data_IF_151880304396
#
_entry.id   IF_151880304396
#
_cell.length_a   1.000
_cell.length_b   1.000
_cell.length_c   1.000
_cell.angle_alpha   90.00
_cell.angle_beta   90.00
_cell.angle_gamma   90.00
#
_symmetry.space_group_name_H-M   'P 1'
#
loop_
_entity.id
_entity.type
_entity.pdbx_description
1 polymer ?
#
# COMPACT_ATOMS: atom_id res chain seq x y z
N UNK A 1 -19.35 6.89 -43.54
CA UNK A 1 -19.92 6.69 -41.63
C UNK A 1 -18.78 6.54 -41.19
N UNK A 2 -18.50 7.63 -40.65
CA UNK A 2 -17.46 7.90 -39.43
C UNK A 2 -17.83 7.30 -37.91
N UNK A 3 -17.08 6.58 -37.57
CA UNK A 3 -17.54 6.07 -36.38
C UNK A 3 -16.91 6.80 -35.32
N UNK A 4 -17.88 7.36 -34.30
CA UNK A 4 -17.47 8.35 -33.73
C UNK A 4 -17.52 7.81 -32.31
N UNK A 5 -15.96 7.88 -32.31
CA UNK A 5 -15.70 7.01 -30.59
C UNK A 5 -16.38 7.43 -29.30
N UNK A 6 -16.49 6.77 -28.84
CA UNK A 6 -17.23 6.17 -27.54
C UNK A 6 -16.08 7.04 -26.63
N UNK A 7 -16.90 8.19 -25.43
CA UNK A 7 -15.84 8.84 -24.51
C UNK A 7 -15.29 7.54 -24.02
N UNK A 8 -13.92 8.36 -23.34
CA UNK A 8 -13.79 7.19 -22.07
C UNK A 8 -14.96 7.18 -21.17
N UNK A 9 -15.11 5.78 -20.23
CA UNK A 9 -15.90 6.01 -19.11
C UNK A 9 -15.29 7.08 -18.51
N UNK A 10 -16.27 8.10 -17.92
CA UNK A 10 -16.26 9.03 -16.64
C UNK A 10 -15.94 8.01 -15.18
N UNK A 11 -14.17 8.09 -15.15
CA UNK A 11 -14.18 7.90 -13.25
C UNK A 11 -15.09 8.36 -12.40
N UNK A 12 -15.78 7.59 -11.58
CA UNK A 12 -16.45 8.30 -10.49
C UNK A 12 -15.53 9.13 -10.04
N UNK A 13 -15.98 10.37 -10.05
CA UNK A 13 -15.35 12.04 -9.30
C UNK A 13 -15.37 11.04 -7.97
N UNK A 14 -14.09 11.62 -7.30
CA UNK A 14 -13.11 11.05 -5.49
C UNK A 14 -14.21 11.51 -5.02
N UNK A 15 -14.83 11.41 -4.08
CA UNK A 15 -15.30 12.74 -3.10
C UNK A 15 -13.94 13.08 -2.75
N UNK A 16 -14.12 14.37 -2.55
CA UNK A 16 -13.07 15.19 -1.96
C UNK A 16 -12.74 15.18 -0.41
N UNK A 17 -11.44 14.22 -0.55
CA UNK A 17 -10.78 14.25 0.36
C UNK A 17 -11.44 15.50 1.73
N UNK A 18 -11.57 15.33 2.85
CA UNK A 18 -12.20 16.41 3.59
C UNK A 18 -11.01 17.51 3.76
N UNK A 19 -11.34 18.33 3.28
CA UNK A 19 -9.94 20.05 3.35
C UNK A 19 -9.83 19.94 4.88
N UNK A 20 -11.29 19.60 5.98
CA UNK A 20 -11.11 19.82 7.13
C UNK A 20 -10.41 19.26 7.67
N UNK A 21 -9.79 17.87 7.13
CA UNK A 21 -8.64 16.67 7.96
C UNK A 21 -7.40 17.28 7.64
N UNK A 22 -7.45 18.15 6.78
CA UNK A 22 -5.56 18.60 6.93
C UNK A 22 -5.61 20.27 7.61
N UNK A 23 -6.81 20.56 8.00
CA UNK A 23 -6.87 22.48 8.31
C UNK A 23 -7.05 22.37 9.88
N UNK A 24 -7.87 21.10 10.40
CA UNK A 24 -8.34 21.12 12.12
C UNK A 24 -7.00 21.32 12.48
N UNK A 25 -7.31 22.29 14.12
CA UNK A 25 -6.17 22.47 14.97
C UNK A 25 -6.28 20.87 15.97
N UNK A 26 -5.40 19.73 15.61
CA UNK A 26 -5.60 18.67 16.16
C UNK A 26 -3.82 17.89 15.33
N UNK A 27 -3.13 17.37 16.34
CA UNK A 27 -2.27 16.72 16.09
C UNK A 27 -2.46 15.42 15.04
N UNK A 28 -3.47 14.74 15.33
CA UNK A 28 -4.05 14.14 14.16
C UNK A 28 -5.13 13.90 14.43
N UNK A 29 -5.76 13.53 12.55
CA UNK A 29 -7.45 13.69 12.36
C UNK A 29 -7.22 12.32 11.40
N UNK A 30 -8.65 11.30 11.55
CA UNK A 30 -8.80 10.50 11.23
C UNK A 30 -10.21 10.69 9.66
N UNK A 31 -9.93 9.76 9.03
CA UNK A 31 -11.10 9.67 7.95
C UNK A 31 -11.00 8.16 7.58
N UNK A 32 -12.21 7.93 7.41
CA UNK A 32 -13.04 6.41 6.92
C UNK A 32 -13.33 7.08 5.93
N UNK A 33 -13.19 5.88 4.50
CA UNK A 33 -14.51 5.75 3.66
C UNK A 33 -14.27 4.60 2.91
N UNK A 34 -15.55 4.04 2.02
CA UNK A 34 -15.44 2.56 1.75
C UNK A 34 -14.93 2.98 0.06
N UNK A 35 -14.55 2.59 -0.63
CA UNK A 35 -14.10 2.68 -1.76
C UNK A 35 -14.32 1.92 -2.97
N UNK A 36 -14.62 1.36 -4.24
CA UNK A 36 -15.43 0.33 -4.95
C UNK A 36 -13.87 -0.03 -5.56
N UNK A 37 -13.84 -1.29 -6.17
CA UNK A 37 -12.86 -2.04 -7.00
C UNK A 37 -12.41 -1.12 -8.33
N UNK A 38 -10.79 -0.82 -8.36
CA UNK A 38 -10.19 -0.28 -9.58
C UNK A 38 -10.38 1.30 -9.60
N UNK A 39 -11.02 1.99 -8.51
CA UNK A 39 -10.78 3.26 -8.31
C UNK A 39 -9.27 3.53 -8.08
N UNK A 40 -8.91 4.65 -8.97
CA UNK A 40 -7.70 5.28 -8.52
C UNK A 40 -7.65 6.79 -7.55
N UNK A 41 -7.27 7.10 -7.37
CA UNK A 41 -7.15 8.61 -6.85
C UNK A 41 -6.36 9.76 -7.39
N UNK A 42 -5.80 9.49 -8.36
CA UNK A 42 -4.31 10.02 -9.20
C UNK A 42 -3.43 10.55 -8.64
N UNK A 43 -2.52 10.90 -8.78
CA UNK A 43 -1.33 11.38 -7.96
C UNK A 43 -1.78 12.94 -7.33
N UNK A 44 -1.65 13.16 -5.99
CA UNK A 44 -1.91 13.93 -5.42
C UNK A 44 -0.90 14.13 -3.90
N UNK A 45 -1.03 15.09 -3.22
CA UNK A 45 -0.34 15.27 -2.02
C UNK A 45 -0.96 15.57 -1.18
N UNK A 46 -0.59 15.55 0.65
CA UNK A 46 -0.70 16.33 1.76
C UNK A 46 -0.19 17.30 2.09
N UNK A 47 -0.66 18.46 2.94
CA UNK A 47 0.05 18.76 3.78
C UNK A 47 0.51 18.06 5.02
N UNK A 48 -0.08 17.64 5.02
CA UNK A 48 0.04 16.63 6.52
C UNK A 48 0.51 15.01 5.78
N UNK A 49 1.50 14.70 6.87
CA UNK A 49 1.80 13.47 6.48
C UNK A 49 0.57 12.22 6.47
N UNK A 50 0.61 11.34 6.56
CA UNK A 50 -0.32 10.22 6.39
C UNK A 50 -0.12 8.93 6.57
N UNK A 51 -0.76 8.47 7.61
CA UNK A 51 -0.90 6.78 7.31
C UNK A 51 -2.27 6.17 6.53
N UNK A 52 -1.78 5.16 5.59
CA UNK A 52 -2.52 4.81 4.76
C UNK A 52 -3.24 3.49 5.50
N UNK A 53 -4.20 3.26 5.87
CA UNK A 53 -4.90 1.75 6.36
C UNK A 53 -5.92 1.42 6.02
N UNK A 54 -6.04 0.17 6.08
CA UNK A 54 -7.40 -0.15 5.09
C UNK A 54 -7.72 -1.63 5.92
N UNK A 55 -8.95 -1.78 6.49
CA UNK A 55 -9.54 -2.70 7.07
C UNK A 55 -9.87 -4.05 5.69
N UNK A 56 -10.23 -3.67 4.95
CA UNK A 56 -10.51 -4.24 3.86
C UNK A 56 -10.62 -4.33 2.65
N UNK A 57 -9.98 -5.14 1.92
CA UNK A 57 -9.53 -4.70 0.49
C UNK A 57 -7.63 -4.59 0.33
N UNK A 58 -6.84 -4.37 -0.79
CA UNK A 58 -5.66 -3.70 -1.29
C UNK A 58 -5.57 -2.55 -1.36
N UNK A 59 -4.79 -1.73 -1.25
CA UNK A 59 -4.33 -0.51 -1.44
C UNK A 59 -3.15 -0.98 -2.53
N UNK A 60 -2.40 -0.49 -3.82
CA UNK A 60 -1.51 -0.32 -4.28
C UNK A 60 -1.30 0.96 -4.74
N UNK A 61 -0.49 1.77 -4.20
CA UNK A 61 0.31 2.88 -3.71
C UNK A 61 1.20 3.29 -4.30
N UNK A 62 1.60 3.88 -5.38
CA UNK A 62 2.59 4.36 -6.29
C UNK A 62 3.17 5.91 -5.78
N UNK A 63 4.27 5.55 -4.59
CA UNK A 63 4.90 6.73 -3.99
C UNK A 63 6.79 6.79 -4.08
N UNK A 64 6.91 7.54 -4.10
CA UNK A 64 8.67 7.82 -4.77
C UNK A 64 9.52 6.85 -5.16
N UNK A 65 8.94 6.35 -6.08
CA UNK A 65 9.46 5.80 -7.44
C UNK A 65 9.51 4.30 -7.19
N UNK A 66 8.54 3.96 -6.19
CA UNK A 66 8.07 2.64 -5.41
C UNK A 66 7.25 2.23 -5.45
N UNK A 67 6.26 1.13 -6.17
CA UNK A 67 4.47 0.46 -5.62
C UNK A 67 4.58 0.11 -4.43
N UNK A 68 4.10 0.31 -3.60
CA UNK A 68 3.85 -0.87 -2.31
C UNK A 68 2.57 -0.85 -2.49
N UNK A 69 2.07 -2.30 -1.67
CA UNK A 69 1.02 -3.14 -2.09
C UNK A 69 0.71 -3.24 -0.44
N UNK A 70 -0.58 -2.77 -0.32
CA UNK A 70 -0.87 -2.40 1.40
C UNK A 70 -2.19 -3.45 1.78
N UNK A 71 -2.05 -4.91 2.24
CA UNK A 71 -2.97 -5.25 2.59
C UNK A 71 -3.30 -5.13 4.22
N UNK A 72 -4.80 -5.42 4.69
CA UNK A 72 -4.85 -5.70 5.53
C UNK A 72 -4.41 -6.11 6.94
N UNK A 73 -4.05 -4.97 8.11
CA UNK A 73 -2.77 -5.69 8.89
C UNK A 73 -1.63 -4.95 8.58
N UNK A 74 -1.37 -4.14 7.34
CA UNK A 74 -0.53 -2.88 7.01
C UNK A 74 -0.98 -1.77 7.08
N UNK A 75 -0.25 -0.55 7.19
CA UNK A 75 -0.01 0.62 6.74
C UNK A 75 1.08 0.85 6.01
N UNK A 76 0.66 2.15 5.11
CA UNK A 76 2.10 2.99 4.29
C UNK A 76 1.82 4.22 5.26
N UNK A 77 3.10 4.43 5.67
CA UNK A 77 3.33 5.75 5.94
C UNK A 77 4.16 6.86 4.76
N UNK A 78 3.48 7.81 4.13
CA UNK A 78 3.39 9.00 3.38
C UNK A 78 3.97 10.16 4.17
N UNK A 79 5.27 10.87 4.12
CA UNK A 79 5.76 12.05 4.95
C UNK A 79 4.97 13.21 3.89
N UNK A 80 4.85 14.26 4.96
CA UNK A 80 4.21 15.60 3.92
C UNK A 80 4.48 16.10 2.76
N UNK A 81 4.25 16.37 1.96
CA UNK A 81 4.21 16.93 0.40
C UNK A 81 4.31 15.87 -0.54
N UNK A 82 4.52 14.81 -0.21
CA UNK A 82 4.94 13.39 -1.21
C UNK A 82 3.75 12.79 -2.36
N UNK A 83 4.47 13.55 -3.18
CA UNK A 83 3.67 12.81 -4.41
C UNK A 83 3.09 11.45 -4.45
N UNK A 84 1.93 10.86 -4.12
CA UNK A 84 1.61 9.48 -4.37
C UNK A 84 0.24 9.56 -5.03
N UNK A 85 -0.07 8.25 -5.64
CA UNK A 85 -1.51 7.72 -6.01
C UNK A 85 -2.12 6.03 -5.42
N UNK A 86 -3.54 6.19 -5.52
CA UNK A 86 -3.64 5.02 -4.41
C UNK A 86 -4.62 4.57 -5.75
N UNK A 87 -4.51 3.15 -6.21
CA UNK A 87 -5.45 2.33 -7.21
C UNK A 87 -5.64 1.41 -5.54
N UNK A 88 -7.54 0.71 -6.00
CA UNK A 88 -8.10 0.08 -4.95
C UNK A 88 -8.15 -1.49 -5.64
N UNK A 89 -8.02 -2.23 -4.81
CA UNK A 89 -7.84 -3.62 -5.45
C UNK A 89 -9.15 -4.77 -4.81
N UNK A 90 -9.82 -4.87 -5.14
CA UNK A 90 -11.40 -5.10 -4.18
C UNK A 90 -11.78 -4.22 -3.40
N UNK A 91 -12.95 -4.10 -2.79
CA UNK A 91 -13.43 -3.18 -1.89
C UNK A 91 -12.68 -2.73 -1.01
N UNK A 92 -12.45 -1.23 -0.88
CA UNK A 92 -11.46 -1.15 -0.34
C UNK A 92 -12.06 0.09 1.28
N UNK A 93 -12.02 -0.69 2.49
CA UNK A 93 -12.27 -0.42 3.92
C UNK A 93 -11.14 0.62 4.25
N UNK A 94 -11.03 1.51 3.30
CA UNK A 94 -9.81 2.94 4.00
C UNK A 94 -10.21 3.29 5.28
N UNK A 95 -8.93 3.74 6.34
CA UNK A 95 -9.44 4.26 7.22
C UNK A 95 -7.43 4.84 7.39
N UNK A 96 -7.74 6.15 7.03
CA UNK A 96 -6.60 7.06 6.99
C UNK A 96 -6.55 8.15 8.34
N UNK A 97 -5.06 8.39 8.64
CA UNK A 97 -5.01 9.52 9.51
C UNK A 97 -4.06 10.03 9.00
N UNK A 98 -3.94 11.59 9.12
CA UNK A 98 -3.41 12.63 9.02
C UNK A 98 -2.90 13.37 9.84
N UNK A 99 -1.54 13.43 10.01
CA UNK A 99 -0.72 13.99 10.73
C UNK A 99 0.36 15.24 11.16
N UNK A 100 0.32 16.14 11.68
CA UNK A 100 0.45 17.19 11.75
C UNK A 100 2.46 17.32 11.85
N UNK A 101 2.97 17.84 11.27
CA UNK A 101 4.41 17.87 11.05
C UNK A 101 5.32 18.20 12.68
N UNK A 102 4.60 18.65 13.67
CA UNK A 102 5.14 18.50 14.92
C UNK A 102 4.77 17.62 16.06
N UNK A 103 3.90 16.76 15.33
CA UNK A 103 3.42 15.25 16.05
C UNK A 103 4.28 14.14 15.72
N UNK A 104 4.77 14.18 14.61
CA UNK A 104 5.84 13.44 13.73
C UNK A 104 7.25 13.14 14.62
N UNK A 105 7.62 12.96 15.78
CA UNK A 105 9.10 13.08 15.58
C UNK A 105 10.18 12.05 15.13
N UNK A 106 10.10 10.60 15.62
CA UNK A 106 10.72 9.86 15.46
C UNK A 106 9.99 8.75 14.10
N UNK A 107 9.20 9.15 13.31
CA UNK A 107 8.59 8.47 11.94
C UNK A 107 9.68 8.49 11.10
N UNK A 108 9.53 7.03 9.96
CA UNK A 108 10.36 7.27 9.05
C UNK A 108 10.26 8.41 8.15
N UNK A 109 11.58 8.74 7.84
CA UNK A 109 11.80 10.05 7.43
C UNK A 109 11.46 9.50 5.54
N UNK A 110 10.87 8.60 4.72
CA UNK A 110 10.94 7.99 3.70
C UNK A 110 9.43 7.27 4.14
N UNK A 111 9.27 6.85 2.68
CA UNK A 111 8.18 5.97 2.67
C UNK A 111 8.08 4.51 3.33
N UNK A 112 7.62 4.21 3.79
CA UNK A 112 7.42 2.80 4.63
C UNK A 112 6.11 2.23 4.43
N UNK A 113 5.89 0.97 4.52
CA UNK A 113 4.74 0.36 4.95
C UNK A 113 5.45 -0.79 6.08
N UNK A 114 3.98 -0.08 7.24
CA UNK A 114 4.62 -0.71 8.70
C UNK A 114 3.44 -1.69 9.00
N UNK A 115 3.99 -2.88 9.80
CA UNK A 115 3.24 -3.67 10.49
C UNK A 115 2.37 -2.68 11.48
N UNK A 116 0.85 -3.26 11.36
CA UNK A 116 -0.34 -2.70 12.45
C UNK A 116 -0.36 -3.67 13.03
N UNK A 117 -0.49 -3.38 14.65
CA UNK A 117 -0.65 -4.48 15.42
C UNK A 117 -1.94 -4.16 16.09
N UNK A 118 -2.42 -5.21 16.97
CA UNK A 118 -3.64 -5.20 16.91
C UNK A 118 -4.56 -4.00 17.73
N UNK A 119 -3.73 -3.26 18.76
CA UNK A 119 -3.93 -2.25 19.31
C UNK A 119 -3.93 -1.16 18.43
N UNK A 120 -2.92 -0.67 17.18
CA UNK A 120 -3.04 0.18 16.64
C UNK A 120 -4.31 0.04 15.34
N UNK A 121 -4.65 -0.92 15.04
CA UNK A 121 -5.86 -1.14 14.77
C UNK A 121 -7.09 -0.41 15.20
N UNK A 122 -7.36 -1.06 16.19
CA UNK A 122 -8.34 -0.48 17.14
C UNK A 122 -8.17 1.12 17.60
N UNK A 123 -7.01 1.68 17.92
CA UNK A 123 -7.40 2.93 18.07
C UNK A 123 -7.13 3.53 16.66
N UNK A 124 -6.75 3.40 15.34
CA UNK A 124 -7.14 3.90 14.31
C UNK A 124 -8.74 3.78 13.75
N UNK A 125 -9.23 2.93 14.59
CA UNK A 125 -10.84 3.16 14.55
C UNK A 125 -11.50 3.86 15.24
N UNK A 126 -11.43 3.39 16.06
CA UNK A 126 -12.02 4.35 17.32
C UNK A 126 -11.42 6.19 17.20
N UNK A 127 -10.33 6.04 16.36
CA UNK A 127 -10.01 8.10 15.81
C UNK A 127 -11.20 8.10 14.40
N UNK A 128 -11.66 7.02 13.81
CA UNK A 128 -12.79 7.58 13.00
C UNK A 128 -13.93 7.48 13.29
N UNK A 129 -14.29 6.81 14.25
CA UNK A 129 -15.17 7.60 15.23
C UNK A 129 -15.57 8.21 15.18
N UNK A 130 -14.71 9.07 15.83
CA UNK A 130 -14.88 10.54 16.99
C UNK A 130 -14.70 11.73 15.89
N UNK A 131 -15.32 12.72 16.41
CA UNK A 131 -15.21 13.74 15.71
C UNK A 131 -13.80 14.67 14.99
N UNK A 132 -14.30 15.26 14.26
CA UNK A 132 -12.61 15.95 13.52
C UNK A 132 -12.26 16.84 14.78
N UNK A 133 -12.77 17.72 15.62
CA UNK A 133 -12.50 18.46 16.92
C UNK A 133 -12.50 17.96 18.21
N UNK A 134 -11.85 16.30 18.24
CA UNK A 134 -11.88 16.01 19.44
C UNK A 134 -11.11 16.89 20.42
N UNK A 135 -11.46 16.15 22.26
CA UNK A 135 -11.23 16.99 23.11
C UNK A 135 -9.50 16.96 23.26
N UNK A 136 -8.80 17.46 23.31
CA UNK A 136 -7.48 17.61 23.51
C UNK A 136 -7.08 16.80 25.12
N UNK A 137 -7.69 17.53 26.19
CA UNK A 137 -7.56 17.27 27.27
C UNK A 137 -7.92 15.34 27.83
N UNK A 138 -8.90 15.34 26.79
CA UNK A 138 -10.17 13.88 27.04
C UNK A 138 -9.42 12.77 26.26
N UNK A 139 -10.50 11.90 25.96
CA UNK A 139 -10.31 10.89 25.25
C UNK A 139 -9.49 10.73 23.95
N UNK A 140 -10.11 12.12 23.26
CA UNK A 140 -9.44 11.91 21.64
C UNK A 140 -7.82 12.37 21.84
N UNK A 141 -7.42 12.62 22.87
CA UNK A 141 -5.97 13.46 23.12
C UNK A 141 -5.09 12.36 23.68
N UNK A 142 -6.35 11.01 24.45
CA UNK A 142 -5.20 9.76 24.84
C UNK A 142 -5.33 8.66 23.80
N UNK A 143 -6.26 8.36 22.88
CA UNK A 143 -5.71 8.71 21.46
C UNK A 143 -4.88 8.33 20.53
N UNK A 144 -5.02 10.32 20.09
CA UNK A 144 -3.64 10.21 19.39
C UNK A 144 -2.37 9.88 20.08
N UNK A 145 -2.13 10.18 21.23
CA UNK A 145 -1.07 10.31 22.05
C UNK A 145 -0.23 8.42 22.11
N UNK A 146 -1.62 7.59 22.07
CA UNK A 146 -1.24 6.41 21.46
C UNK A 146 -1.27 5.69 20.35
N UNK A 147 -1.88 6.19 19.89
CA UNK A 147 -1.58 6.35 17.99
C UNK A 147 0.07 6.26 17.89
N UNK A 148 0.07 7.70 18.39
CA UNK A 148 1.34 8.19 17.31
C UNK A 148 2.60 7.62 17.91
N UNK A 149 2.32 7.00 19.60
CA UNK A 149 3.67 5.78 19.64
C UNK A 149 3.87 4.65 19.29
N UNK A 150 2.07 3.96 18.65
CA UNK A 150 2.96 2.77 18.24
C UNK A 150 2.96 2.79 16.85
N UNK A 151 2.25 3.85 16.11
CA UNK A 151 2.90 4.01 14.35
C UNK A 151 4.58 4.36 15.20
N UNK A 152 5.39 5.11 15.48
CA UNK A 152 6.61 5.57 16.17
C UNK A 152 7.60 3.85 16.32
N UNK A 153 6.69 3.10 16.85
CA UNK A 153 7.33 1.27 17.58
C UNK A 153 6.77 0.40 16.07
N UNK A 154 6.18 1.10 15.29
CA UNK A 154 5.57 -0.20 14.01
C UNK A 154 6.53 -0.30 13.07
N UNK A 155 6.86 -1.87 12.73
CA UNK A 155 8.17 -2.42 12.52
C UNK A 155 7.43 -1.77 11.05
N UNK A 156 8.41 -1.35 9.87
CA UNK A 156 8.82 -1.39 8.96
C UNK A 156 9.20 -2.99 8.23
N UNK A 157 8.38 -3.20 6.87
CA UNK A 157 8.42 -4.38 5.60
C UNK A 157 8.70 -3.87 4.52
N UNK A 158 9.08 -4.90 4.12
CA UNK A 158 9.49 -4.95 2.38
C UNK A 158 8.74 -5.45 1.73
N UNK A 159 8.07 -4.18 1.73
CA UNK A 159 6.52 -4.62 0.75
C UNK A 159 6.85 -3.36 -0.31
N UNK A 160 7.44 -2.51 -0.25
CA UNK A 160 8.01 -1.95 -1.30
C UNK A 160 8.37 -2.26 -2.58
N UNK A 161 8.27 -2.03 -4.05
CA UNK A 161 9.01 -2.92 -5.00
C UNK A 161 9.14 -1.29 -6.16
N UNK A 162 10.98 -1.11 -5.62
CA UNK A 162 11.25 0.07 -6.92
C UNK A 162 11.28 0.15 -8.17
N UNK A 163 10.85 1.20 -8.93
CA UNK A 163 10.36 0.83 -10.26
C UNK A 163 10.57 1.28 -11.04
N UNK A 164 11.68 0.75 -12.18
CA UNK A 164 12.38 1.41 -13.28
C UNK A 164 11.80 2.16 -14.02
N UNK A 165 12.61 3.95 -14.20
CA UNK A 165 12.51 4.66 -15.09
C UNK A 165 12.55 4.69 -16.81
N UNK A 166 13.73 3.81 -16.81
CA UNK A 166 14.06 3.24 -18.31
C UNK A 166 12.70 2.89 -18.63
N UNK A 167 12.02 3.25 -20.30
CA UNK A 167 10.82 2.53 -20.98
C UNK A 167 11.14 1.08 -20.89
N UNK A 168 12.64 0.51 -21.06
CA UNK A 168 12.90 -0.89 -21.58
C UNK A 168 12.94 -1.58 -20.74
N UNK A 169 13.66 -1.41 -18.94
CA UNK A 169 12.78 -1.86 -17.98
C UNK A 169 11.55 -2.10 -17.05
N UNK A 170 10.88 -0.77 -17.43
CA UNK A 170 9.62 -1.25 -16.98
C UNK A 170 8.74 -1.82 -18.02
N UNK A 171 8.51 -1.37 -19.30
CA UNK A 171 8.17 -2.80 -20.15
C UNK A 171 8.69 -4.13 -19.50
N UNK A 172 10.05 -4.91 -19.01
CA UNK A 172 10.05 -5.63 -18.82
C UNK A 172 9.46 -5.87 -16.92
N UNK A 173 9.70 -5.16 -15.87
CA UNK A 173 9.01 -4.71 -15.12
C UNK A 173 7.53 -5.30 -15.17
N UNK A 174 6.80 -4.67 -15.97
CA UNK A 174 5.25 -4.84 -16.15
C UNK A 174 5.04 -6.55 -17.03
N UNK A 175 5.98 -6.90 -17.94
CA UNK A 175 5.78 -8.18 -17.85
C UNK A 175 5.78 -8.96 -17.36
N UNK A 176 6.57 -9.04 -16.13
CA UNK A 176 7.01 -9.94 -15.48
C UNK A 176 5.57 -9.64 -14.13
N UNK A 177 5.34 -8.61 -14.30
CA UNK A 177 3.90 -8.20 -13.77
C UNK A 177 2.87 -9.20 -13.94
N UNK A 178 2.58 -9.01 -14.99
CA UNK A 178 1.37 -10.20 -15.78
C UNK A 178 2.32 -11.76 -16.00
N UNK A 179 3.26 -12.69 -15.50
CA UNK A 179 3.66 -13.17 -15.43
C UNK A 179 4.30 -14.08 -14.28
N UNK A 180 3.82 -13.94 -13.09
CA UNK A 180 4.76 -14.00 -12.02
C UNK A 180 5.55 -15.07 -11.82
N UNK A 181 4.61 -16.03 -12.84
CA UNK A 181 5.57 -17.57 -13.13
C UNK A 181 6.84 -17.14 -13.65
N UNK A 182 7.05 -16.51 -14.48
CA UNK A 182 8.39 -16.34 -15.44
C UNK A 182 9.27 -16.52 -15.00
N UNK A 183 10.42 -17.82 -15.66
CA UNK A 183 11.47 -17.48 -15.19
C UNK A 183 12.68 -17.09 -15.96
N UNK A 184 12.04 -16.16 -16.81
CA UNK A 184 13.46 -15.46 -17.55
C UNK A 184 13.97 -14.21 -16.75
N UNK A 185 15.64 -14.55 -17.36
CA UNK A 185 16.36 -13.75 -16.93
C UNK A 185 16.82 -12.57 -17.61
N UNK A 186 17.92 -11.64 -17.27
CA UNK A 186 17.91 -10.16 -18.32
C UNK A 186 18.64 -10.57 -19.48
N UNK A 187 18.86 -11.47 -19.35
CA UNK A 187 19.96 -12.16 -20.78
C UNK A 187 18.42 -12.57 -21.75
N UNK A 188 17.22 -13.29 -21.34
CA UNK A 188 16.39 -13.86 -22.07
C UNK A 188 15.56 -12.56 -22.64
N UNK A 189 15.36 -11.57 -21.70
CA UNK A 189 14.53 -9.86 -22.23
C UNK A 189 15.18 -8.96 -23.42
N UNK A 190 17.11 -9.37 -23.24
CA UNK A 190 18.11 -8.42 -23.99
C UNK A 190 17.14 -8.38 -25.38
N UNK A 191 16.65 -9.63 -25.79
CA UNK A 191 16.76 -9.15 -27.69
C UNK A 191 15.43 -8.31 -27.33
N UNK A 192 14.41 -8.97 -27.18
CA UNK A 192 13.12 -7.81 -26.49
C UNK A 192 13.12 -6.24 -26.55
N UNK A 193 13.74 -5.90 -25.92
CA UNK A 193 13.92 -4.85 -25.27
C UNK A 193 15.21 -3.97 -25.90
N UNK A 194 15.90 -4.76 -26.67
CA UNK A 194 16.73 -3.64 -27.80
C UNK A 194 17.99 -3.21 -26.69
N UNK A 195 18.20 -3.80 -25.70
CA UNK A 195 19.71 -3.79 -25.25
C UNK A 195 20.66 -5.01 -24.58
N UNK A 196 21.88 -4.68 -24.59
CA UNK A 196 22.91 -6.01 -23.85
C UNK A 196 22.47 -6.25 -22.28
N UNK A 197 22.62 -7.48 -22.12
CA UNK A 197 22.39 -7.70 -20.84
C UNK A 197 22.97 -7.08 -19.53
N UNK A 198 24.11 -7.03 -20.24
CA UNK A 198 24.98 -5.97 -19.08
C UNK A 198 24.70 -4.47 -19.30
N UNK A 199 24.05 -3.82 -19.91
CA UNK A 199 23.47 -2.73 -19.54
C UNK A 199 22.15 -2.91 -19.09
N UNK A 200 21.34 -3.99 -19.64
CA UNK A 200 20.32 -3.93 -18.24
C UNK A 200 20.57 -4.42 -17.29
N UNK A 201 21.48 -5.02 -16.84
CA UNK A 201 22.07 -5.30 -15.47
C UNK A 201 22.05 -4.06 -14.78
N UNK A 202 23.41 -3.54 -15.24
CA UNK A 202 23.59 -2.12 -14.74
C UNK A 202 22.63 -1.19 -14.88
N UNK A 203 21.62 -0.94 -15.73
CA UNK A 203 20.66 0.14 -15.69
C UNK A 203 19.79 -0.12 -14.53
N UNK A 204 19.53 -1.49 -14.38
CA UNK A 204 18.37 -1.99 -13.65
C UNK A 204 18.51 -2.02 -11.93
N UNK A 205 19.67 -2.12 -12.03
CA UNK A 205 20.76 -1.65 -10.44
C UNK A 205 20.42 -0.59 -10.10
N UNK A 206 21.13 0.27 -10.78
CA UNK A 206 21.15 1.76 -10.90
C UNK A 206 20.07 2.36 -10.31
N UNK A 207 18.84 2.09 -10.93
CA UNK A 207 17.54 2.32 -10.81
C UNK A 207 16.82 1.92 -9.67
N UNK A 208 16.79 0.77 -9.44
CA UNK A 208 15.57 0.18 -8.53
C UNK A 208 16.75 -0.08 -6.97
N UNK A 209 18.61 0.50 -7.34
CA UNK A 209 19.20 -0.58 -6.08
C UNK A 209 19.34 -1.81 -5.74
N UNK A 210 18.42 -2.70 -6.54
CA UNK A 210 18.22 -4.05 -6.41
C UNK A 210 18.96 -5.13 -7.74
N UNK A 211 19.01 -5.60 -7.45
CA UNK A 211 19.48 -7.32 -8.43
C UNK A 211 18.21 -7.57 -8.58
N UNK A 212 18.06 -7.88 -10.42
CA UNK A 212 16.66 -8.21 -11.18
C UNK A 212 16.01 -9.53 -9.78
N UNK A 213 16.55 -10.52 -9.79
CA UNK A 213 16.54 -12.00 -8.62
C UNK A 213 15.53 -11.35 -7.81
N UNK A 214 16.56 -10.59 -7.24
CA UNK A 214 15.85 -9.88 -5.46
C UNK A 214 14.38 -9.19 -5.71
N UNK A 215 14.39 -8.07 -7.02
CA UNK A 215 13.05 -7.48 -7.01
C UNK A 215 12.61 -8.40 -7.69
N UNK A 216 12.54 -9.28 -8.48
CA UNK A 216 11.21 -10.53 -8.71
C UNK A 216 11.23 -10.90 -7.32
N UNK A 217 11.91 -11.52 -6.21
CA UNK A 217 11.58 -12.00 -5.21
C UNK A 217 10.51 -10.97 -4.27
N UNK A 218 10.95 -9.78 -4.72
CA UNK A 218 10.28 -8.86 -3.26
C UNK A 218 8.72 -8.22 -4.02
N UNK A 219 8.56 -8.60 -5.64
CA UNK A 219 7.23 -8.54 -6.24
C UNK A 219 6.53 -9.36 -6.23
N UNK A 220 7.32 -11.00 -5.76
CA UNK A 220 5.96 -11.78 -5.91
C UNK A 220 5.71 -12.31 -4.49
N UNK A 221 6.43 -11.64 -3.75
CA UNK A 221 6.40 -11.55 -2.00
C UNK A 221 5.23 -10.92 -1.64
N UNK A 222 5.12 -9.12 -2.27
CA UNK A 222 4.46 -7.93 -2.26
C UNK A 222 2.61 -9.12 -2.85
N UNK A 223 2.73 -9.66 -4.15
CA UNK A 223 1.57 -9.74 -4.52
C UNK A 223 0.99 -11.27 -3.84
N UNK A 224 1.59 -11.56 -3.37
CA UNK A 224 1.15 -13.49 -2.69
C UNK A 224 0.86 -12.27 -1.14
N UNK A 225 1.12 -11.39 -0.68
CA UNK A 225 0.48 -10.61 0.52
C UNK A 225 -1.33 -10.38 0.41
N UNK A 226 -1.59 -9.53 -1.06
CA UNK A 226 -2.35 -9.07 -1.94
C UNK A 226 -3.20 -10.78 -1.89
N UNK A 227 -2.61 -11.21 -2.62
CA UNK A 227 -3.59 -12.92 -2.93
C UNK A 227 -4.17 -13.61 -1.26
N UNK A 228 -3.35 -13.32 -0.42
CA UNK A 228 -3.53 -14.19 1.00
C UNK A 228 -4.50 -12.73 1.73
N UNK A 229 -4.26 -11.54 1.93
CA UNK A 229 -5.47 -11.13 2.67
C UNK A 229 -6.89 -11.04 1.61
N UNK A 230 -6.85 -11.45 0.36
CA UNK A 230 -8.50 -11.91 -0.31
C UNK A 230 -8.64 -13.38 0.14
N UNK A 231 -8.07 -13.88 1.20
CA UNK A 231 -8.22 -15.31 1.47
C UNK A 231 -7.58 -15.99 0.91
N UNK A 232 -6.91 -16.26 0.20
CA UNK A 232 -6.27 -17.11 -1.00
C UNK A 232 -5.54 -18.13 0.03
N UNK A 233 -5.57 -19.58 -0.05
CA UNK A 233 -4.62 -20.48 0.77
C UNK A 233 -2.93 -20.02 0.60
N UNK A 234 -2.57 -20.41 1.69
CA UNK A 234 -0.63 -19.97 1.09
C UNK A 234 -0.42 -21.21 -0.17
N UNK A 235 -0.67 -22.29 -0.27
CA UNK A 235 0.07 -22.82 -1.04
C UNK A 235 -0.65 -22.28 -2.50
N UNK A 236 -2.45 -21.89 -2.94
CA UNK A 236 -2.20 -21.25 -4.10
C UNK A 236 -1.91 -20.10 -4.40
N UNK A 237 -1.55 -19.21 -3.02
CA UNK A 237 -1.08 -18.13 -3.59
C UNK A 237 0.87 -18.61 -3.74
N UNK A 238 1.22 -18.99 -2.82
CA UNK A 238 2.97 -19.36 -3.78
C UNK A 238 2.82 -20.31 -4.88
N UNK A 239 1.71 -21.18 -5.69
CA UNK A 239 1.55 -21.30 -6.85
C UNK A 239 1.18 -20.02 -7.73
N UNK A 240 0.39 -19.43 -7.57
CA UNK A 240 -0.42 -17.53 -8.13
C UNK A 240 1.11 -17.27 -8.41
N UNK A 241 1.99 -16.97 -7.75
CA UNK A 241 3.39 -15.97 -7.81
C UNK A 241 4.55 -16.56 -8.43
N UNK A 242 4.35 -18.23 -8.79
CA UNK A 242 5.76 -18.71 -9.60
C UNK A 242 6.68 -19.26 -8.26
N UNK A 243 6.14 -19.63 -7.38
CA UNK A 243 6.93 -20.83 -6.23
C UNK A 243 6.58 -22.03 -6.51
N UNK A 244 7.96 -23.05 -6.58
CA UNK A 244 7.91 -24.14 -6.93
C UNK A 244 7.04 -24.97 -6.13
N UNK A 245 7.06 -24.52 -5.09
CA UNK A 245 6.64 -25.87 -3.73
C UNK A 245 6.15 -24.30 -2.77
N UNK A 246 5.33 -24.77 -1.89
CA UNK A 246 4.87 -24.03 -0.38
C UNK A 246 6.03 -24.25 0.78
N UNK A 247 7.28 -25.02 0.21
CA UNK A 247 8.00 -24.63 1.73
C UNK A 247 9.14 -23.77 0.80
N UNK A 248 9.50 -23.06 -0.68
CA UNK A 248 10.09 -22.66 -0.71
C UNK A 248 9.35 -21.49 -0.60
N UNK A 249 8.15 -20.61 -1.06
CA UNK A 249 7.69 -19.66 -0.73
C UNK A 249 7.82 -19.33 0.71
N UNK A 250 7.40 -20.30 1.88
CA UNK A 250 7.26 -20.56 3.41
C UNK A 250 8.56 -19.81 3.70
N UNK A 251 10.18 -20.13 2.91
CA UNK A 251 10.95 -19.65 3.71
C UNK A 251 11.54 -18.70 2.83
N UNK A 252 11.02 -18.01 1.80
CA UNK A 252 10.91 -16.64 1.52
C UNK A 252 10.14 -15.58 1.95
N UNK A 253 8.91 -16.00 2.67
CA UNK A 253 8.07 -15.20 3.23
C UNK A 253 9.10 -15.19 4.94
N UNK A 254 9.26 -16.02 5.40
CA UNK A 254 9.46 -16.00 6.92
C UNK A 254 10.96 -14.63 7.12
N UNK A 255 11.86 -15.15 5.75
CA UNK A 255 12.91 -14.10 5.74
C UNK A 255 12.64 -12.79 5.40
N UNK A 256 11.75 -12.61 4.81
CA UNK A 256 10.92 -11.21 4.15
C UNK A 256 10.00 -10.95 5.75
N UNK A 257 9.20 -11.30 6.05
CA UNK A 257 8.27 -10.66 7.59
C UNK A 257 8.45 -11.50 8.80
N UNK A 258 9.44 -12.01 8.77
CA UNK A 258 9.64 -12.73 10.35
C UNK A 258 8.42 -13.61 10.79
N UNK A 259 7.48 -13.66 9.89
CA UNK A 259 6.35 -14.97 10.20
C UNK A 259 5.82 -15.87 9.29
N UNK A 260 5.16 -16.83 9.49
CA UNK A 260 4.57 -17.91 8.28
C UNK A 260 3.02 -17.03 7.74
N UNK A 261 3.59 -17.53 6.82
CA UNK A 261 2.54 -17.39 5.94
C UNK A 261 0.97 -17.29 6.17
N UNK A 262 0.77 -18.43 7.06
CA UNK A 262 -0.44 -18.57 7.76
C UNK A 262 -0.92 -18.05 9.09
N UNK A 263 -0.12 -17.50 8.83
CA UNK A 263 0.03 -16.29 10.69
C UNK A 263 -0.34 -15.08 10.43
N UNK A 264 -1.95 -15.15 11.32
CA UNK A 264 -2.63 -13.89 10.90
C UNK A 264 -3.30 -13.51 9.56
N UNK A 265 -4.26 -14.24 8.84
CA UNK A 265 -5.48 -13.71 8.45
C UNK A 265 -5.85 -13.55 9.81
N UNK A 266 -5.99 -12.05 9.79
CA UNK A 266 -7.17 -11.02 11.02
C UNK A 266 -8.11 -11.51 10.16
N UNK A 267 -9.15 -12.03 11.16
CA UNK A 267 -10.72 -12.06 10.77
C UNK A 267 -11.05 -10.81 10.65
N UNK A 268 -11.81 -11.24 9.24
CA UNK A 268 -12.74 -10.12 8.83
C UNK A 268 -13.79 -10.30 9.41
N UNK A 269 -13.89 -9.10 10.81
CA UNK A 269 -14.98 -9.40 11.24
C UNK A 269 -15.84 -8.07 10.39
N UNK A 270 -17.33 -8.67 9.89
CA UNK A 270 -17.77 -7.99 9.68
C UNK A 270 -18.15 -6.46 9.86
N UNK A 271 -17.57 -5.61 9.41
CA UNK A 271 -17.74 -4.22 9.93
C UNK A 271 -19.09 -3.85 10.14
N UNK A 272 -19.44 -3.02 11.14
CA UNK A 272 -20.41 -2.64 11.61
C UNK A 272 -20.76 -1.46 10.37
N UNK A 273 -21.82 -1.15 9.80
CA UNK A 273 -22.23 -0.23 9.13
C UNK A 273 -21.62 1.16 9.82
N UNK A 274 -21.28 2.41 8.91
CA UNK A 274 -20.93 3.03 9.52
C UNK A 274 -22.55 4.12 9.97
N UNK A 275 -22.96 4.84 10.73
CA UNK A 275 -23.99 5.96 11.17
C UNK A 275 -23.73 6.83 10.42
N UNK A 276 -25.03 6.90 9.48
CA UNK A 276 -24.83 8.17 8.47
C UNK A 276 -25.07 9.46 9.21
N UNK A 277 -24.12 9.97 9.26
CA UNK A 277 -24.35 11.58 9.64
C UNK A 277 -25.26 11.88 8.58
N UNK A 278 -26.52 12.29 8.71
CA UNK A 278 -27.23 13.28 7.63
C UNK A 278 -26.40 14.81 7.39
N UNK A 279 -26.56 14.77 6.50
CA UNK A 279 -25.80 16.63 6.30
C UNK A 279 -26.82 17.20 5.77
N UNK A 280 -26.77 17.67 7.07
CA UNK A 280 -28.13 19.64 7.17
C UNK A 280 -26.80 20.33 6.55
#
# INVERSE_FOLDING_TARGET
>A
MSIIGQPPPRHPSLPPLPVSAERVDRPLAAFAHDYPHGLSTGEHSHLRAQLLYATAGVMRISAAGALHVVPPGRALWVPAGLLHAVTMQGRVAMRALFLRADAVGAFPAGVAVLAVSALLRELVLAACDDPLEWDLAGRGGHLAALILDEISHAPALPLGVPQPRDPRLRRLAEAFRADLGSHRSLEDWAPEVGASPRTLTRRFRAETGLGFAVWRQQTRLAEAAALLAQGMTPARAAAAVGYASASAFGAAWRAAFGSTPAGRAATAQPVRAPVRVDML
#
